data_IF_829628653533
#
_entry.id   IF_829628653533
#
_cell.length_a   1.000
_cell.length_b   1.000
_cell.length_c   1.000
_cell.angle_alpha   90.00
_cell.angle_beta   90.00
_cell.angle_gamma   90.00
#
_symmetry.space_group_name_H-M   'P 1'
#
loop_
_entity.id
_entity.type
_entity.pdbx_description
1 polymer ?
#
# COMPACT_ATOMS: atom_id res chain seq x y z
N UNK A 1 9.22 -11.98 13.72
CA UNK A 1 8.52 -12.90 13.45
C UNK A 1 7.08 -12.90 12.86
N UNK A 2 6.15 -12.45 14.29
CA UNK A 2 4.92 -11.75 13.23
C UNK A 2 4.47 -10.61 12.21
N UNK A 3 5.54 -9.97 11.81
CA UNK A 3 5.90 -8.92 10.67
C UNK A 3 5.52 -9.77 9.59
N UNK A 4 6.78 -10.57 8.94
CA UNK A 4 6.92 -11.56 8.14
C UNK A 4 5.86 -12.32 7.62
N UNK A 5 5.37 -12.76 8.34
CA UNK A 5 4.19 -13.83 8.77
C UNK A 5 2.64 -13.17 7.90
N UNK A 6 2.37 -11.86 8.82
CA UNK A 6 1.14 -10.93 8.12
C UNK A 6 1.88 -10.80 7.00
N UNK A 7 3.29 -10.06 6.57
CA UNK A 7 3.30 -9.73 5.27
C UNK A 7 3.32 -10.25 3.96
N UNK A 8 3.65 -11.89 4.60
CA UNK A 8 2.95 -13.37 3.62
C UNK A 8 1.32 -13.06 3.07
N UNK A 9 1.10 -13.30 4.55
CA UNK A 9 -0.58 -13.47 4.33
C UNK A 9 -1.07 -12.18 3.35
N UNK A 10 -0.80 -10.65 3.90
CA UNK A 10 -1.56 -9.35 2.98
C UNK A 10 -1.20 -9.57 1.73
N UNK A 11 0.38 -10.26 1.43
CA UNK A 11 0.44 -10.30 -0.09
C UNK A 11 -0.55 -11.84 -0.99
N UNK A 12 -0.47 -12.65 0.18
CA UNK A 12 -1.83 -13.75 -0.58
C UNK A 12 -2.94 -13.37 -0.79
N UNK A 13 -3.52 -12.43 0.42
CA UNK A 13 -4.85 -11.58 -0.37
C UNK A 13 -4.75 -10.97 -1.48
N UNK A 14 -3.61 -10.14 -1.24
CA UNK A 14 -3.74 -8.93 -2.61
C UNK A 14 -4.26 -9.57 -3.85
N UNK A 15 -3.20 -10.81 -3.99
CA UNK A 15 -3.75 -11.92 -5.19
C UNK A 15 -5.33 -12.04 -5.82
N UNK A 16 -6.18 -11.58 -4.51
CA UNK A 16 -7.52 -11.79 -4.59
C UNK A 16 -7.55 -10.38 -5.55
N UNK A 17 -7.21 -9.06 -4.89
CA UNK A 17 -7.95 -8.17 -4.79
C UNK A 17 -7.22 -7.47 -5.91
N UNK A 18 -6.06 -7.74 -6.77
CA UNK A 18 -5.24 -7.24 -7.57
C UNK A 18 -5.44 -8.12 -8.52
N UNK A 19 -5.30 -8.13 -9.71
CA UNK A 19 -5.66 -9.16 -10.93
C UNK A 19 -4.41 -9.04 -11.76
N UNK A 20 -4.11 -7.68 -12.20
CA UNK A 20 -2.64 -7.40 -13.10
C UNK A 20 -2.07 -6.80 -12.24
N UNK A 21 -0.78 -7.21 -12.01
CA UNK A 21 0.26 -6.34 -11.49
C UNK A 21 1.43 -6.11 -12.88
N UNK A 22 1.09 -5.27 -12.45
CA UNK A 22 2.48 -4.07 -13.71
C UNK A 22 3.83 -3.92 -13.06
N UNK A 23 4.25 -4.90 -13.07
CA UNK A 23 5.77 -4.52 -11.39
C UNK A 23 6.76 -3.99 -13.15
N UNK A 24 7.63 -3.17 -13.02
CA UNK A 24 8.78 -2.85 -13.58
C UNK A 24 9.25 -2.70 -12.44
N UNK A 25 11.19 -2.89 -13.15
CA UNK A 25 12.28 -2.39 -12.57
C UNK A 25 12.69 -2.91 -11.27
N UNK A 26 11.90 -3.47 -10.41
CA UNK A 26 11.93 -3.88 -8.99
C UNK A 26 13.26 -4.53 -8.73
N UNK A 27 13.53 -5.34 -9.49
CA UNK A 27 14.97 -6.15 -9.13
C UNK A 27 16.22 -4.91 -8.92
N UNK A 28 16.35 -3.94 -9.63
CA UNK A 28 17.18 -2.48 -9.76
C UNK A 28 17.14 -1.73 -7.90
N UNK A 29 15.56 -2.02 -7.36
CA UNK A 29 15.63 -1.68 -5.83
C UNK A 29 16.04 -2.75 -5.12
N UNK A 30 17.68 -2.80 -5.10
CA UNK A 30 18.04 -3.68 -3.88
C UNK A 30 17.89 -3.94 -2.55
N UNK A 31 17.79 -2.24 -1.70
CA UNK A 31 17.32 -2.16 -0.36
C UNK A 31 18.54 -2.64 0.45
N UNK A 32 19.92 -3.08 -0.07
CA UNK A 32 21.03 -3.62 0.76
C UNK A 32 21.56 -2.73 1.97
N UNK A 33 21.40 -1.24 1.65
CA UNK A 33 22.01 -0.39 1.86
C UNK A 33 21.22 0.43 3.03
N UNK A 34 21.41 1.19 3.80
CA UNK A 34 20.30 2.41 4.59
C UNK A 34 19.49 3.12 3.33
N UNK A 35 18.48 2.37 2.98
CA UNK A 35 17.19 2.98 2.44
C UNK A 35 16.54 3.95 2.30
N UNK A 36 15.94 5.22 2.48
CA UNK A 36 14.62 5.82 2.35
C UNK A 36 14.18 5.75 1.08
N UNK A 37 12.88 5.05 0.96
CA UNK A 37 11.93 4.18 0.02
C UNK A 37 10.99 5.46 -0.03
N UNK A 38 11.04 6.50 -1.43
CA UNK A 38 10.31 7.69 -1.41
C UNK A 38 8.88 6.99 -2.39
N UNK A 39 7.70 7.52 -2.64
CA UNK A 39 6.48 7.05 -3.27
C UNK A 39 5.63 7.97 -3.09
N UNK A 40 4.67 7.98 -4.37
CA UNK A 40 3.38 8.78 -4.38
C UNK A 40 2.43 8.38 -3.56
N UNK A 41 1.29 8.80 -3.03
CA UNK A 41 0.48 8.52 -2.53
C UNK A 41 -0.95 8.50 -2.39
N UNK A 42 -1.34 8.11 -3.95
CA UNK A 42 -2.93 7.76 -4.21
C UNK A 42 -4.11 7.41 -3.60
N UNK A 43 -3.58 5.99 -2.34
CA UNK A 43 -4.28 5.56 -2.48
C UNK A 43 -4.59 5.10 -0.79
N UNK A 44 -4.23 6.57 0.06
CA UNK A 44 -3.94 6.13 1.47
C UNK A 44 -2.94 4.48 1.89
N UNK A 45 -3.57 4.15 2.60
CA UNK A 45 -2.94 3.01 3.44
C UNK A 45 -2.58 1.59 2.54
N UNK A 46 -3.49 1.52 1.32
CA UNK A 46 -3.61 0.62 0.06
C UNK A 46 -2.33 0.53 -0.49
N UNK A 47 -1.37 1.86 -0.54
CA UNK A 47 0.26 2.12 -1.15
C UNK A 47 0.87 1.74 -0.36
N UNK A 48 0.94 1.76 0.99
CA UNK A 48 1.83 0.79 2.08
C UNK A 48 1.92 -0.34 1.96
N UNK A 49 0.58 -1.15 1.60
CA UNK A 49 0.41 -2.22 1.21
C UNK A 49 1.06 -2.68 -0.20
N UNK A 50 0.82 -2.40 -1.11
CA UNK A 50 1.37 -2.29 -2.10
C UNK A 50 2.87 -2.67 -1.82
N UNK A 51 3.48 -1.56 -1.37
CA UNK A 51 4.92 -1.33 -1.11
C UNK A 51 5.36 -2.30 -0.68
N UNK A 52 4.77 -2.84 0.75
CA UNK A 52 5.50 -3.72 1.80
C UNK A 52 5.62 -5.36 1.11
N UNK A 53 4.33 -5.07 0.47
CA UNK A 53 4.78 -7.09 -0.32
C UNK A 53 5.87 -7.10 -1.61
N UNK A 54 6.28 -5.88 -2.31
CA UNK A 54 6.96 -5.72 -3.22
C UNK A 54 7.94 -5.50 -3.08
N UNK A 55 8.06 -5.02 -1.89
CA UNK A 55 9.95 -4.36 -1.52
C UNK A 55 10.57 -5.88 -0.99
N UNK A 56 11.77 -5.85 -1.79
CA UNK A 56 12.63 -6.90 -1.03
C UNK A 56 12.73 -7.11 0.21
N UNK A 57 13.29 -6.09 1.37
CA UNK A 57 13.17 -6.36 2.46
C UNK A 57 11.88 -5.57 3.36
N UNK A 58 11.97 -5.97 4.63
CA UNK A 58 11.20 -5.48 5.73
C UNK A 58 11.41 -3.39 5.67
N UNK A 59 10.61 -3.01 5.91
CA UNK A 59 10.18 -2.18 5.59
C UNK A 59 9.79 -1.13 6.84
N UNK A 60 9.79 -0.03 7.23
CA UNK A 60 9.39 0.65 8.65
C UNK A 60 8.93 1.94 7.73
N UNK A 61 7.25 2.21 8.14
CA UNK A 61 6.39 3.39 7.11
C UNK A 61 6.20 4.19 8.36
N UNK A 62 6.33 5.85 8.22
CA UNK A 62 6.12 6.95 8.48
C UNK A 62 4.52 7.17 8.16
N UNK A 63 3.44 7.03 9.70
CA UNK A 63 2.31 6.85 9.90
C UNK A 63 1.86 8.48 10.85
N UNK A 64 0.65 9.60 10.39
CA UNK A 64 0.46 9.76 10.79
C UNK A 64 0.03 9.64 12.81
N UNK A 65 0.89 10.84 13.63
CA UNK A 65 1.04 10.79 15.33
C UNK A 65 -0.08 10.40 15.87
N UNK A 66 -1.12 11.34 15.25
CA UNK A 66 -2.02 11.25 16.08
C UNK A 66 -3.22 9.45 16.06
N UNK A 67 -2.50 8.63 15.88
CA UNK A 67 -3.32 7.38 15.86
C UNK A 67 -2.48 6.69 16.93
N UNK A 68 -1.37 6.85 17.31
CA UNK A 68 -0.77 6.56 18.51
C UNK A 68 -1.50 6.56 19.55
N UNK A 69 -1.75 7.89 19.30
CA UNK A 69 -2.30 8.30 21.46
C UNK A 69 -3.18 7.68 21.85
N UNK A 70 -3.52 6.67 20.95
CA UNK A 70 -4.08 5.75 21.91
C UNK A 70 -3.72 4.03 22.50
N UNK A 71 -3.15 4.03 23.79
CA UNK A 71 -2.58 2.75 23.81
C UNK A 71 -2.25 1.50 23.02
N UNK A 72 -3.16 0.70 23.00
CA UNK A 72 -3.63 -0.31 22.08
C UNK A 72 -3.32 -0.09 20.38
N UNK A 73 -3.31 1.01 20.21
CA UNK A 73 -3.00 1.17 18.71
C UNK A 73 -1.72 1.83 18.74
N UNK A 74 -1.10 2.26 19.12
CA UNK A 74 0.28 2.67 19.40
C UNK A 74 1.18 1.19 19.41
N UNK A 75 0.42 0.40 20.64
CA UNK A 75 1.63 -0.91 20.67
C UNK A 75 1.22 -1.95 19.49
N UNK A 76 -0.03 -1.98 18.40
CA UNK A 76 -0.14 -2.45 17.40
C UNK A 76 0.31 -2.34 16.05
N UNK A 77 0.63 -0.27 15.84
CA UNK A 77 1.18 -0.04 15.07
C UNK A 77 2.93 -0.32 15.31
N UNK A 78 3.13 0.00 16.13
CA UNK A 78 4.66 -0.07 16.47
C UNK A 78 5.43 -1.67 15.98
N UNK A 79 4.28 -3.01 16.59
CA UNK A 79 4.64 -4.04 15.68
C UNK A 79 4.17 -4.25 14.53
N UNK A 80 3.80 -3.18 13.93
CA UNK A 80 3.79 -3.15 12.45
C UNK A 80 4.52 -2.58 11.97
N UNK A 81 5.61 -1.96 12.65
CA UNK A 81 6.59 -1.54 11.84
C UNK A 81 6.46 0.10 11.45
N UNK A 82 5.94 0.81 12.38
CA UNK A 82 4.96 2.24 11.78
C UNK A 82 5.79 3.54 12.59
N UNK A 83 6.63 4.07 12.51
CA UNK A 83 6.57 4.82 13.15
C UNK A 83 6.06 6.50 13.19
N UNK A 84 5.48 7.20 14.14
CA UNK A 84 4.84 8.20 14.25
C UNK A 84 5.14 9.43 13.76
N UNK A 85 4.92 10.36 12.71
CA UNK A 85 5.14 11.35 12.32
C UNK A 85 4.00 12.39 12.72
N UNK A 86 4.54 13.70 12.93
CA UNK A 86 3.29 14.56 13.42
C UNK A 86 3.51 15.93 12.34
N UNK A 87 1.99 16.49 12.14
CA UNK A 87 2.25 17.59 11.23
C UNK A 87 1.69 18.94 12.19
N UNK A 88 1.74 20.05 12.02
CA UNK A 88 1.99 21.05 12.52
C UNK A 88 0.29 21.56 13.07
N UNK A 89 -0.76 20.96 12.36
CA UNK A 89 -2.14 20.88 12.68
C UNK A 89 -2.80 19.68 13.72
N UNK A 90 -1.69 18.87 14.09
CA UNK A 90 -2.32 17.73 14.72
C UNK A 90 -1.31 17.80 16.12
N UNK A 91 -0.48 18.40 16.18
CA UNK A 91 0.17 18.44 17.36
C UNK A 91 0.76 19.91 17.59
N UNK A 92 0.75 20.61 19.02
CA UNK A 92 1.29 22.07 19.03
C UNK A 92 3.23 21.55 19.41
N UNK A 93 3.20 20.51 19.53
CA UNK A 93 4.71 20.20 19.96
C UNK A 93 5.44 19.10 18.81
N UNK A 94 4.71 19.28 17.57
CA UNK A 94 5.51 18.68 16.58
C UNK A 94 6.42 18.42 16.10
N UNK A 95 7.57 19.87 16.53
CA UNK A 95 8.74 19.69 16.23
C UNK A 95 9.60 19.06 17.17
N UNK A 96 9.47 18.58 18.12
CA UNK A 96 10.01 18.40 19.56
C UNK A 96 9.88 16.58 19.23
N UNK A 97 8.24 16.16 18.59
CA UNK A 97 7.92 14.67 18.58
C UNK A 97 8.88 14.36 17.35
N UNK A 98 8.30 15.29 16.31
CA UNK A 98 9.31 14.75 15.35
C UNK A 98 10.92 14.68 15.48
N UNK A 99 11.64 15.67 16.32
CA UNK A 99 12.74 15.66 16.46
C UNK A 99 13.27 13.99 16.60
N UNK A 100 12.19 13.48 17.83
CA UNK A 100 12.66 12.20 18.52
C UNK A 100 11.90 10.97 17.15
N UNK A 101 11.18 11.08 16.48
CA UNK A 101 10.88 10.51 15.45
C UNK A 101 12.43 10.56 14.05
N UNK A 102 12.56 11.20 13.50
CA UNK A 102 13.79 11.31 13.17
C UNK A 102 15.25 10.49 13.93
N UNK A 103 15.53 10.89 15.14
CA UNK A 103 16.23 9.84 15.66
C UNK A 103 16.01 8.57 15.49
N UNK A 104 14.89 8.32 15.89
CA UNK A 104 14.35 6.99 15.83
C UNK A 104 14.58 6.59 14.13
N UNK A 105 14.17 7.16 13.38
CA UNK A 105 14.51 6.68 11.99
C UNK A 105 15.86 6.47 11.64
N UNK A 106 16.67 7.13 12.10
CA UNK A 106 18.41 7.33 11.88
C UNK A 106 19.09 6.21 12.59
N UNK A 107 18.83 5.77 13.84
CA UNK A 107 18.88 4.31 14.30
C UNK A 107 18.35 3.13 13.93
N UNK A 108 17.50 3.10 12.80
CA UNK A 108 16.76 2.36 11.81
C UNK A 108 17.54 2.33 11.01
N UNK A 109 18.14 3.08 10.09
CA UNK A 109 18.63 3.27 9.12
C UNK A 109 20.16 2.86 9.26
N UNK A 110 20.80 2.78 10.54
CA UNK A 110 22.21 2.58 10.78
C UNK A 110 22.03 0.62 11.30
N UNK A 111 21.05 0.58 11.44
CA UNK A 111 20.85 -1.20 11.71
C UNK A 111 20.57 -1.41 10.02
N UNK A 112 20.74 -0.92 9.11
CA UNK A 112 20.85 -1.36 7.75
C UNK A 112 18.92 -1.87 7.11
N UNK A 113 18.21 -1.20 8.20
CA UNK A 113 16.47 -1.54 7.77
C UNK A 113 16.27 -0.40 7.08
N UNK A 114 15.01 -0.20 6.25
CA UNK A 114 14.80 1.29 5.09
C UNK A 114 13.61 1.92 5.96
N UNK A 115 13.53 3.05 5.77
CA UNK A 115 12.41 4.12 5.88
C UNK A 115 11.58 4.54 4.48
N UNK A 116 9.93 4.39 4.78
CA UNK A 116 9.00 4.79 3.79
C UNK A 116 8.51 5.91 4.31
N UNK A 117 8.76 7.01 3.51
CA UNK A 117 7.77 7.80 3.15
C UNK A 117 7.36 8.50 1.92
N UNK A 118 6.05 9.25 2.15
CA UNK A 118 5.09 9.62 1.45
C UNK A 118 5.37 11.08 1.30
N UNK A 119 6.09 11.40 0.43
CA UNK A 119 6.45 13.17 0.10
C UNK A 119 5.54 14.21 0.00
N UNK A 120 4.39 13.68 -0.50
CA UNK A 120 3.07 14.71 -0.47
C UNK A 120 2.45 14.93 1.02
N UNK A 121 2.84 14.01 1.70
CA UNK A 121 2.06 14.53 2.97
C UNK A 121 0.87 14.36 3.52
N UNK A 122 0.18 14.38 2.05
CA UNK A 122 -1.48 13.85 2.52
C UNK A 122 -1.63 12.57 1.18
N UNK A 123 -2.59 12.15 1.40
CA UNK A 123 -3.24 10.98 0.30
C UNK A 123 -4.04 11.52 -0.31
N UNK A 124 -4.44 11.85 -1.71
CA UNK A 124 -5.54 12.58 -2.74
C UNK A 124 -5.99 10.95 -3.55
N UNK A 125 -6.90 10.84 -3.96
CA UNK A 125 -6.96 9.48 -5.04
C UNK A 125 -6.82 10.61 -6.15
N UNK A 126 -5.90 10.58 -6.96
CA UNK A 126 -5.44 11.13 -7.88
C UNK A 126 -4.30 10.65 -8.93
N UNK A 127 -4.16 10.17 -10.03
CA UNK A 127 -3.15 9.64 -10.99
C UNK A 127 -1.70 10.45 -11.30
N UNK A 128 -2.42 11.97 -10.82
CA UNK A 128 -0.93 13.16 -11.23
C UNK A 128 -0.52 13.39 -9.60
N UNK A 129 1.20 13.15 -9.78
CA UNK A 129 1.98 13.47 -9.03
C UNK A 129 1.61 14.87 -8.02
N UNK A 130 1.60 14.56 -6.49
CA UNK A 130 0.96 15.92 -5.75
C UNK A 130 2.45 16.78 -5.48
N UNK A 131 2.48 18.20 -4.93
CA UNK A 131 3.54 18.90 -4.48
C UNK A 131 3.61 17.98 -3.24
N UNK A 132 5.02 18.43 -3.33
CA UNK A 132 5.98 17.08 -2.12
C UNK A 132 6.10 18.32 -1.20
N UNK A 133 5.90 17.91 0.18
CA UNK A 133 6.56 18.67 1.30
C UNK A 133 7.29 18.19 2.01
N UNK A 134 8.84 19.28 1.52
CA UNK A 134 9.79 19.64 1.73
C UNK A 134 10.34 18.91 3.49
N UNK A 135 10.16 19.21 4.47
CA UNK A 135 10.58 19.47 5.58
C UNK A 135 10.71 17.91 5.53
N UNK A 136 9.75 17.25 5.74
CA UNK A 136 9.93 15.78 6.40
C UNK A 136 10.94 15.01 5.55
N UNK A 137 10.99 14.90 4.91
CA UNK A 137 12.38 14.59 4.35
C UNK A 137 13.75 14.69 4.00
N UNK A 138 13.78 16.38 4.07
CA UNK A 138 14.62 17.00 4.44
C UNK A 138 15.20 16.86 5.62
N UNK A 139 14.69 16.80 6.80
CA UNK A 139 15.38 16.70 8.12
C UNK A 139 15.14 15.19 8.38
N UNK A 140 14.53 14.33 7.53
CA UNK A 140 15.48 12.67 7.73
C UNK A 140 16.51 12.62 7.08
N UNK A 141 17.05 13.43 6.01
CA UNK A 141 17.99 12.62 5.47
C UNK A 141 19.19 13.62 5.90
N UNK A 142 19.21 15.10 6.32
CA UNK A 142 20.08 15.93 7.13
C UNK A 142 20.46 14.87 8.69
N UNK A 143 19.45 14.35 9.18
CA UNK A 143 19.63 14.08 10.49
C UNK A 143 20.65 12.61 10.43
N UNK A 144 20.05 11.70 9.00
CA UNK A 144 21.04 10.79 8.76
C UNK A 144 22.30 11.11 8.58
N UNK A 145 22.68 11.96 7.79
CA UNK A 145 24.18 12.58 7.07
C UNK A 145 24.44 13.07 8.62
N UNK A 146 23.64 14.13 9.11
CA UNK A 146 24.83 14.52 10.28
C UNK A 146 25.12 13.47 11.59
N UNK A 147 24.46 12.03 11.67
CA UNK A 147 24.87 10.48 12.38
C UNK A 147 25.81 10.03 11.44
N UNK A 148 26.38 10.08 10.27
CA UNK A 148 27.43 9.55 9.34
C UNK A 148 27.22 8.28 8.78
N UNK A 149 25.32 8.24 8.67
CA UNK A 149 25.06 7.32 8.20
C UNK A 149 24.69 7.71 6.60
N UNK A 150 25.03 7.25 5.75
CA UNK A 150 25.09 7.50 4.36
C UNK A 150 23.76 6.52 3.70
N UNK A 151 22.73 7.30 2.85
CA UNK A 151 21.33 7.16 2.76
C UNK A 151 21.27 6.95 1.68
N UNK A 152 20.97 5.90 0.47
CA UNK A 152 20.24 5.63 -0.67
C UNK A 152 18.96 6.40 -0.48
N UNK A 153 18.38 6.84 -1.22
CA UNK A 153 17.36 7.26 -1.58
C UNK A 153 16.03 6.24 -2.72
N UNK A 154 15.30 5.83 -2.50
CA UNK A 154 15.07 4.62 -3.26
C UNK A 154 13.52 5.15 -3.64
N UNK A 155 13.41 5.79 -4.92
CA UNK A 155 11.87 6.46 -5.53
C UNK A 155 11.41 5.22 -6.09
N UNK A 156 10.03 4.82 -5.86
CA UNK A 156 8.89 4.33 -6.62
C UNK A 156 7.96 5.40 -7.09
N UNK A 157 7.43 4.66 -8.17
CA UNK A 157 6.03 5.12 -8.54
C UNK A 157 4.78 4.42 -8.02
N UNK A 158 4.14 4.45 -8.12
CA UNK A 158 2.50 3.41 -8.02
C UNK A 158 1.48 4.25 -8.67
N UNK A 159 0.83 3.66 -9.52
CA UNK A 159 -0.52 3.79 -10.11
C UNK A 159 -1.62 2.94 -10.18
N UNK A 160 -3.08 3.09 -10.41
CA UNK A 160 -3.94 2.49 -10.18
C UNK A 160 -4.87 2.41 -11.62
N UNK A 161 -5.62 1.31 -12.01
CA UNK A 161 -7.00 1.55 -12.33
C UNK A 161 -7.70 2.26 -11.80
N UNK A 162 -8.30 2.10 -10.89
CA UNK A 162 -9.71 2.73 -10.25
C UNK A 162 -8.89 2.41 -8.76
N UNK A 163 -9.60 3.50 -7.90
CA UNK A 163 -10.10 3.69 -6.35
C UNK A 163 -10.42 2.86 -5.63
N UNK A 164 -12.14 2.16 -6.30
CA UNK A 164 -13.07 2.10 -5.91
C UNK A 164 -13.51 0.82 -6.62
N UNK A 165 -12.87 0.14 -7.71
CA UNK A 165 -13.17 -1.25 -8.14
C UNK A 165 -12.56 -2.18 -7.65
N UNK A 166 -13.30 -3.23 -7.70
CA UNK A 166 -12.38 -4.68 -7.23
C UNK A 166 -12.36 -5.74 -8.75
N UNK A 167 -12.20 -6.30 -9.18
CA UNK A 167 -10.49 -6.45 -9.22
C UNK A 167 -9.85 -5.04 -10.06
N UNK A 168 -8.40 -4.71 -9.75
CA UNK A 168 -8.02 -3.77 -10.56
C UNK A 168 -6.51 -3.96 -10.97
N UNK A 169 -5.88 -3.38 -11.19
CA UNK A 169 -5.08 -3.85 -12.02
C UNK A 169 -3.74 -2.04 -11.05
N UNK A 170 -2.27 -2.69 -11.04
CA UNK A 170 -1.64 -1.76 -9.96
C UNK A 170 -0.37 -2.01 -10.68
N UNK A 171 0.40 -0.66 -10.68
CA UNK A 171 1.60 -0.11 -11.57
C UNK A 171 2.55 0.25 -10.57
N UNK A 172 4.17 -0.49 -10.07
CA UNK A 172 4.59 -0.51 -9.24
C UNK A 172 5.98 -0.54 -9.91
N UNK A 173 6.52 0.86 -10.37
CA UNK A 173 7.93 1.04 -11.07
C UNK A 173 8.82 1.78 -9.89
N UNK A 174 10.27 0.56 -9.91
CA UNK A 174 11.22 1.49 -9.01
C UNK A 174 12.01 1.81 -9.98
N UNK A 175 12.61 3.49 -9.59
CA UNK A 175 12.90 4.23 -10.58
C UNK A 175 14.37 4.04 -10.09
N UNK A 176 15.13 4.83 -11.03
CA UNK A 176 16.94 4.94 -10.27
C UNK A 176 17.58 5.29 -8.34
N UNK A 177 18.09 4.66 -8.08
CA UNK A 177 18.09 5.01 -6.44
C UNK A 177 18.96 6.32 -6.80
N UNK A 178 18.94 7.28 -5.79
CA UNK A 178 19.83 8.39 -5.98
C UNK A 178 21.15 8.05 -4.41
N UNK A 179 22.23 8.48 -4.28
CA UNK A 179 22.54 8.35 -3.23
C UNK A 179 22.87 9.92 -2.76
N UNK A 180 22.29 10.35 -1.86
CA UNK A 180 22.91 11.17 -0.46
C UNK A 180 24.18 11.68 -1.00
N UNK A 181 24.95 10.96 -0.73
CA UNK A 181 26.61 11.11 -0.26
C UNK A 181 27.36 12.01 -1.68
N UNK A 182 26.36 11.97 -2.72
CA UNK A 182 26.73 12.62 -4.10
C UNK A 182 26.24 14.07 -3.76
N UNK A 183 25.80 14.46 -2.73
CA UNK A 183 25.02 15.73 -2.65
C UNK A 183 25.51 16.62 -1.69
N UNK A 184 26.32 16.18 -1.12
CA UNK A 184 27.20 16.43 0.39
C UNK A 184 27.96 17.51 -0.36
N UNK A 185 27.64 19.00 0.16
CA UNK A 185 28.78 20.14 0.18
C UNK A 185 29.04 20.24 1.45
N UNK A 186 30.17 20.96 1.64
CA UNK A 186 30.45 21.43 2.98
C UNK A 186 30.21 21.13 4.08
N UNK A 187 29.58 19.61 3.87
CA UNK A 187 29.20 18.95 5.06
C UNK A 187 27.65 18.90 5.26
N UNK A 188 26.99 19.27 4.32
CA UNK A 188 25.83 19.32 4.05
C UNK A 188 25.10 19.20 3.20
N UNK A 189 24.28 18.34 3.45
CA UNK A 189 23.23 17.53 1.58
C UNK A 189 22.56 18.64 1.08
N UNK A 190 22.15 18.70 0.13
CA UNK A 190 21.50 19.48 -0.83
C UNK A 190 20.45 18.48 -0.74
N UNK A 191 19.43 18.42 0.08
CA UNK A 191 18.16 17.60 0.12
C UNK A 191 17.22 18.55 -1.26
N UNK A 192 17.46 19.70 -1.24
CA UNK A 192 16.21 20.88 -2.15
C UNK A 192 16.46 20.00 -3.72
N UNK A 193 17.71 19.85 -3.90
CA UNK A 193 18.12 19.02 -5.35
C UNK A 193 17.85 17.92 -5.28
N UNK A 194 17.99 17.11 -4.88
CA UNK A 194 17.63 15.56 -4.51
C UNK A 194 15.82 15.58 -4.65
N UNK A 195 15.07 16.55 -4.44
CA UNK A 195 13.50 16.46 -3.69
C UNK A 195 13.27 16.61 -5.57
N UNK A 196 13.90 17.80 -6.24
CA UNK A 196 13.59 18.20 -7.19
C UNK A 196 13.52 17.36 -8.05
N UNK A 197 15.37 16.67 -8.17
CA UNK A 197 15.42 15.53 -9.53
C UNK A 197 14.54 13.99 -9.25
N UNK A 198 14.34 13.98 -7.83
CA UNK A 198 13.22 12.69 -8.15
C UNK A 198 11.78 12.77 -8.01
N UNK A 199 11.19 14.34 -7.79
CA UNK A 199 10.31 14.44 -8.52
C UNK A 199 9.69 14.26 -9.94
N UNK A 200 11.36 15.16 -10.56
CA UNK A 200 10.68 15.04 -11.66
C UNK A 200 10.75 13.44 -13.03
N UNK A 201 11.74 12.91 -12.46
CA UNK A 201 12.15 11.45 -12.73
C UNK A 201 10.24 10.70 -12.48
N UNK A 202 10.19 11.01 -11.17
CA UNK A 202 8.70 10.58 -10.58
C UNK A 202 7.63 11.15 -11.60
N UNK A 203 7.39 12.42 -12.13
CA UNK A 203 6.52 12.73 -12.88
C UNK A 203 6.35 12.42 -14.04
N UNK A 204 7.89 12.09 -14.77
CA UNK A 204 8.14 11.53 -16.25
C UNK A 204 7.28 10.16 -16.24
N UNK A 205 7.37 9.56 -14.79
CA UNK A 205 7.11 8.09 -14.93
C UNK A 205 5.38 7.56 -14.70
N UNK A 206 5.22 9.10 -14.29
CA UNK A 206 3.40 8.96 -14.41
C UNK A 206 3.07 9.93 -15.73
N UNK A 207 2.45 9.26 -16.09
CA UNK A 207 1.07 9.49 -17.49
C UNK A 207 0.19 10.41 -16.64
N UNK A 208 -0.14 10.77 -15.73
CA UNK A 208 -1.18 11.20 -15.21
C UNK A 208 -2.96 10.57 -15.42
N UNK A 209 -2.37 9.50 -15.96
CA UNK A 209 -3.85 8.87 -16.03
C UNK A 209 -3.90 7.48 -15.52
N UNK A 210 -5.24 7.02 -15.35
CA UNK A 210 -5.33 5.79 -14.88
C UNK A 210 -4.92 4.38 -15.81
N UNK A 211 -3.93 3.77 -15.43
CA UNK A 211 -3.65 2.37 -16.18
C UNK A 211 -4.39 1.37 -16.59
N UNK A 212 -4.22 0.99 -17.51
CA UNK A 212 -5.12 0.25 -18.35
C UNK A 212 -4.84 -1.05 -18.10
N UNK A 213 -5.54 -2.44 -18.11
CA UNK A 213 -5.16 -3.66 -17.93
C UNK A 213 -4.23 -4.35 -19.09
N UNK A 214 -3.31 -4.52 -18.57
CA UNK A 214 -2.66 -5.70 -19.68
C UNK A 214 -3.17 -6.69 -20.96
N UNK A 215 -2.85 -6.81 -22.31
CA UNK A 215 -3.93 -7.06 -23.26
C UNK A 215 -3.36 -8.61 -22.73
N UNK A 216 -2.50 -8.95 -22.36
CA UNK A 216 -2.76 -10.80 -21.53
C UNK A 216 -3.10 -11.03 -20.72
N UNK A 217 -3.93 -9.90 -20.15
CA UNK A 217 -4.68 -10.37 -19.08
C UNK A 217 -5.72 -11.07 -19.03
N UNK A 218 -6.68 -10.92 -19.98
CA UNK A 218 -7.94 -11.60 -19.97
C UNK A 218 -7.21 -12.84 -20.91
N UNK A 219 -6.40 -13.34 -21.91
CA UNK A 219 -6.49 -14.54 -22.85
C UNK A 219 -5.65 -15.66 -21.76
N UNK A 220 -5.08 -15.43 -20.73
CA UNK A 220 -4.65 -16.19 -19.35
C UNK A 220 -5.74 -16.79 -19.22
N UNK A 221 -7.01 -16.28 -19.19
CA UNK A 221 -8.04 -16.55 -17.91
C UNK A 221 -9.28 -17.10 -18.03
N UNK A 222 -9.40 -17.56 -19.45
CA UNK A 222 -10.38 -18.35 -20.06
C UNK A 222 -11.00 -19.00 -19.55
N UNK A 223 -10.06 -20.24 -19.27
CA UNK A 223 -9.93 -21.09 -18.85
C UNK A 223 -10.76 -21.21 -17.23
N UNK A 224 -11.30 -20.01 -16.48
CA UNK A 224 -11.50 -19.69 -15.30
C UNK A 224 -13.51 -19.36 -15.45
N UNK A 225 -13.97 -19.40 -16.61
CA UNK A 225 -15.05 -18.70 -16.99
C UNK A 225 -16.27 -19.35 -16.61
N UNK A 226 -16.59 -21.26 -16.21
CA UNK A 226 -17.01 -21.97 -15.49
C UNK A 226 -17.02 -20.94 -14.10
N UNK A 227 -15.99 -21.78 -13.49
CA UNK A 227 -15.61 -21.66 -11.63
C UNK A 227 -16.15 -19.62 -11.52
N UNK A 228 -16.00 -19.19 -12.14
CA UNK A 228 -15.96 -17.90 -12.07
C UNK A 228 -17.66 -17.51 -11.85
N UNK A 229 -18.21 -18.10 -12.80
CA UNK A 229 -19.76 -18.19 -12.83
C UNK A 229 -20.47 -18.53 -11.65
N UNK A 230 -20.13 -19.91 -11.07
CA UNK A 230 -20.35 -20.19 -10.13
C UNK A 230 -20.08 -19.43 -8.63
N UNK A 231 -18.53 -19.05 -8.59
CA UNK A 231 -17.66 -18.04 -7.62
C UNK A 231 -18.97 -16.89 -7.38
N UNK A 232 -19.52 -16.37 -8.86
CA UNK A 232 -20.55 -14.96 -8.82
C UNK A 232 -21.76 -15.18 -8.02
N UNK A 233 -22.64 -16.01 -8.39
CA UNK A 233 -23.56 -16.83 -7.65
C UNK A 233 -23.56 -17.12 -6.16
N UNK A 234 -22.57 -17.60 -5.53
CA UNK A 234 -22.19 -18.22 -4.08
C UNK A 234 -21.85 -17.10 -3.35
N UNK A 235 -20.99 -15.82 -4.19
CA UNK A 235 -20.85 -14.94 -3.26
C UNK A 235 -20.86 -13.76 -3.40
N UNK A 236 -21.74 -13.12 -4.94
CA UNK A 236 -22.41 -11.70 -5.54
C UNK A 236 -23.30 -11.22 -4.19
N UNK A 237 -23.96 -12.37 -3.48
CA UNK A 237 -24.99 -11.29 -2.55
C UNK A 237 -24.25 -10.66 -0.90
N UNK A 238 -23.26 -11.74 -0.69
CA UNK A 238 -22.20 -11.17 0.22
C UNK A 238 -21.58 -10.07 -0.17
N UNK A 239 -20.77 -10.31 -1.18
CA UNK A 239 -19.81 -9.49 -1.90
C UNK A 239 -20.54 -7.75 -1.79
N UNK A 240 -22.11 -7.75 -2.65
CA UNK A 240 -22.93 -6.68 -2.35
C UNK A 240 -23.62 -6.11 -0.78
N UNK A 241 -23.68 -6.72 0.14
CA UNK A 241 -23.83 -6.86 1.24
C UNK A 241 -22.50 -5.58 1.82
N UNK A 242 -21.44 -6.34 1.77
CA UNK A 242 -20.12 -5.83 2.55
C UNK A 242 -19.73 -4.25 1.35
N UNK A 243 -19.72 -4.36 0.16
CA UNK A 243 -19.94 -3.35 -0.32
C UNK A 243 -20.51 -2.20 -0.26
N UNK A 244 -21.60 -1.94 0.10
CA UNK A 244 -22.60 -1.23 0.44
C UNK A 244 -22.64 -0.92 1.93
N UNK A 245 -21.69 -1.95 3.09
CA UNK A 245 -21.69 -1.02 4.17
C UNK A 245 -19.94 -0.16 3.91
N UNK A 246 -19.43 -0.85 3.35
CA UNK A 246 -17.90 0.08 2.94
C UNK A 246 -17.95 1.20 2.63
N UNK A 247 -18.64 1.04 1.44
CA UNK A 247 -19.51 2.45 0.64
C UNK A 247 -19.61 3.71 1.41
N UNK A 248 -20.94 3.10 2.30
CA UNK A 248 -21.32 4.14 3.31
C UNK A 248 -20.49 4.71 4.53
N UNK A 249 -19.42 3.61 4.53
CA UNK A 249 -18.61 4.21 5.88
C UNK A 249 -17.36 4.92 5.17
N UNK A 250 -16.86 4.91 3.77
CA UNK A 250 -15.78 5.44 3.13
C UNK A 250 -16.58 6.82 2.47
N UNK A 251 -17.62 6.77 2.73
CA UNK A 251 -18.28 8.21 1.84
C UNK A 251 -18.23 9.61 2.19
N UNK A 252 -17.11 10.27 0.91
CA UNK A 252 -16.65 11.46 0.99
C UNK A 252 -14.70 11.03 1.77
N UNK A 253 -14.64 10.02 1.11
CA UNK A 253 -12.83 9.49 1.74
C UNK A 253 -12.28 8.90 1.06
N UNK A 254 -11.10 8.56 1.19
CA UNK A 254 -10.58 8.12 0.03
C UNK A 254 -9.63 6.37 1.06
N UNK A 255 -10.14 6.07 1.81
CA UNK A 255 -9.99 4.58 2.43
C UNK A 255 -10.44 3.26 2.04
N UNK A 256 -11.79 3.62 0.37
CA UNK A 256 -12.07 2.39 0.21
C UNK A 256 -11.63 1.35 -0.17
N UNK A 257 -10.44 1.30 -0.84
CA UNK A 257 -9.60 -0.01 -0.95
C UNK A 257 -9.23 -0.54 0.08
N UNK A 258 -8.30 0.16 0.87
CA UNK A 258 -8.19 0.28 2.50
C UNK A 258 -9.17 -1.21 3.11
N UNK A 259 -10.20 -0.24 3.24
CA UNK A 259 -11.24 -0.59 4.24
C UNK A 259 -11.71 -1.92 3.67
N UNK A 260 -12.02 -1.95 2.13
CA UNK A 260 -12.62 -3.18 1.59
C UNK A 260 -11.98 -4.37 1.56
N UNK A 261 -9.81 -4.20 1.68
CA UNK A 261 -9.34 -4.81 1.13
C UNK A 261 -9.06 -5.65 2.88
N UNK A 262 -9.16 -4.59 3.53
CA UNK A 262 -8.83 -5.38 4.97
C UNK A 262 -10.31 -6.44 5.62
N UNK A 263 -11.18 -5.94 5.40
CA UNK A 263 -12.66 -6.18 5.39
C UNK A 263 -12.72 -7.89 5.02
N UNK A 264 -12.24 -7.81 3.58
CA UNK A 264 -12.25 -8.81 2.52
C UNK A 264 -11.50 -10.01 3.49
N UNK A 265 -9.99 -9.67 3.49
CA UNK A 265 -8.66 -10.17 3.82
C UNK A 265 -8.85 -11.12 5.59
N UNK A 266 -9.71 -10.56 6.42
CA UNK A 266 -9.64 -10.95 8.00
C UNK A 266 -11.32 -11.49 7.98
N UNK A 267 -12.31 -11.40 7.71
CA UNK A 267 -13.76 -11.70 7.67
C UNK A 267 -14.04 -12.75 6.43
N UNK A 268 -13.65 -12.68 4.99
CA UNK A 268 -14.12 -13.69 4.45
C UNK A 268 -13.46 -15.38 5.01
N UNK A 269 -12.04 -15.42 5.27
CA UNK A 269 -11.34 -16.71 5.90
C UNK A 269 -12.22 -17.56 6.62
N UNK A 270 -12.53 -16.05 7.48
CA UNK A 270 -13.75 -16.42 9.03
C UNK A 270 -14.78 -17.07 8.81
N UNK A 271 -15.80 -16.27 7.78
CA UNK A 271 -16.51 -17.15 7.31
C UNK A 271 -16.55 -18.08 6.81
N UNK A 272 -15.45 -18.21 5.81
CA UNK A 272 -15.88 -19.80 5.25
C UNK A 272 -15.77 -20.99 6.09
N UNK A 273 -14.47 -20.63 7.14
CA UNK A 273 -14.15 -21.34 8.19
C UNK A 273 -15.48 -21.73 8.90
N UNK A 274 -16.04 -21.35 9.52
CA UNK A 274 -17.13 -21.37 10.12
C UNK A 274 -18.76 -21.76 9.13
N UNK A 275 -19.07 -21.31 8.15
CA UNK A 275 -19.77 -22.21 7.28
C UNK A 275 -19.10 -23.76 7.25
N UNK A 276 -18.01 -23.74 6.80
CA UNK A 276 -17.28 -24.91 6.61
C UNK A 276 -17.99 -26.10 7.68
N UNK A 277 -17.73 -25.56 8.95
CA UNK A 277 -17.74 -26.44 10.66
C UNK A 277 -18.92 -26.45 10.29
N UNK A 278 -20.48 -25.60 10.38
CA UNK A 278 -21.35 -25.93 10.24
C UNK A 278 -22.29 -27.09 9.34
N UNK A 279 -21.68 -26.91 8.08
CA UNK A 279 -22.19 -27.75 7.22
C UNK A 279 -22.04 -29.35 6.96
N UNK A 280 -20.12 -29.10 8.05
CA UNK A 280 -19.59 -30.50 7.90
C UNK A 280 -20.25 -31.07 9.57
N UNK A 281 -21.01 -30.25 10.20
CA UNK A 281 -21.88 -31.17 11.61
C UNK A 281 -23.03 -31.44 11.22
N UNK A 282 -23.35 -31.01 9.89
CA UNK A 282 -25.13 -31.43 9.70
C UNK A 282 -24.83 -32.24 8.35
N UNK A 283 -23.94 -32.22 7.56
CA UNK A 283 -23.80 -33.19 6.62
C UNK A 283 -22.78 -34.29 6.23
N UNK A 284 -21.78 -34.08 6.86
CA UNK A 284 -20.41 -34.86 7.13
C UNK A 284 -19.59 -33.89 6.80
N UNK A 285 -18.25 -34.56 7.22
CA UNK A 285 -16.98 -33.95 7.50
C UNK A 285 -16.32 -33.49 6.33
N UNK A 286 -16.14 -34.65 5.21
CA UNK A 286 -15.82 -34.30 4.15
C UNK A 286 -16.41 -32.84 2.96
N UNK A 287 -17.84 -33.29 3.52
CA UNK A 287 -18.39 -31.74 2.67
C UNK A 287 -17.80 -30.21 3.21
N UNK A 288 -18.15 -30.68 4.49
CA UNK A 288 -17.55 -29.46 5.64
C UNK A 288 -16.08 -28.57 4.05
N UNK A 289 -15.07 -30.06 4.88
CA UNK A 289 -13.57 -29.94 3.92
C UNK A 289 -13.76 -29.11 2.67
N UNK A 290 -14.65 -29.88 1.75
CA UNK A 290 -14.88 -29.45 0.41
C UNK A 290 -15.16 -28.31 0.30
N UNK A 291 -16.36 -27.60 0.79
CA UNK A 291 -16.52 -26.22 0.95
C UNK A 291 -15.31 -24.92 1.26
N UNK A 292 -14.79 -25.93 2.77
CA UNK A 292 -13.52 -24.93 2.53
C UNK A 292 -12.53 -24.67 1.82
N UNK A 293 -12.00 -25.62 0.79
CA UNK A 293 -11.68 -25.86 -0.24
C UNK A 293 -11.99 -24.95 -1.46
N UNK A 294 -13.08 -25.45 -2.13
CA UNK A 294 -13.66 -25.15 -3.15
C UNK A 294 -14.40 -23.60 -3.33
N UNK A 295 -14.65 -23.31 -1.66
CA UNK A 295 -15.29 -21.43 -1.85
C UNK A 295 -13.99 -20.57 -2.11
N UNK A 296 -13.16 -20.46 -1.73
CA UNK A 296 -11.94 -19.49 -1.73
C UNK A 296 -11.77 -19.78 -3.25
N UNK A 297 -11.88 -20.66 -4.09
CA UNK A 297 -11.14 -21.02 -5.10
C UNK A 297 -12.42 -20.49 -6.36
N UNK A 298 -13.33 -20.86 -5.76
CA UNK A 298 -14.33 -20.58 -7.04
C UNK A 298 -14.52 -18.63 -7.06
N UNK A 299 -14.83 -18.12 -5.82
CA UNK A 299 -14.11 -16.87 -4.85
C UNK A 299 -12.94 -16.01 -6.29
N UNK A 300 -11.98 -16.98 -6.10
CA UNK A 300 -10.49 -16.40 -6.31
C UNK A 300 -10.81 -16.34 -8.05
N UNK A 301 -11.61 -17.33 -8.45
CA UNK A 301 -11.85 -17.47 -10.33
C UNK A 301 -12.83 -16.09 -10.86
N UNK A 302 -13.95 -16.18 -9.95
CA UNK A 302 -14.69 -14.81 -9.83
C UNK A 302 -13.88 -13.52 -10.12
N UNK A 303 -12.93 -13.16 -9.23
CA UNK A 303 -12.60 -12.29 -9.11
C UNK A 303 -11.45 -11.48 -10.15
N UNK A 304 -10.68 -13.22 -10.51
CA UNK A 304 -9.95 -13.05 -11.55
C UNK A 304 -10.70 -13.02 -12.98
N UNK A 305 -11.51 -13.81 -13.36
CA UNK A 305 -12.46 -13.57 -14.61
C UNK A 305 -13.17 -11.95 -14.87
N UNK A 306 -13.19 -11.03 -14.06
CA UNK A 306 -14.00 -10.32 -13.72
C UNK A 306 -13.26 -9.30 -14.42
N UNK A 307 -13.76 -8.03 -15.43
CA UNK A 307 -13.36 -6.97 -15.93
C UNK A 307 -12.64 -5.78 -15.07
N UNK A 308 -11.18 -6.04 -15.47
CA UNK A 308 -10.47 -4.74 -14.84
C UNK A 308 -11.57 -3.08 -15.08
N UNK A 309 -12.02 -2.42 -14.04
CA UNK A 309 -12.07 -0.71 -14.44
C UNK A 309 -11.25 -0.02 -14.01
N UNK A 310 -11.62 0.89 -15.41
CA UNK A 310 -10.34 2.02 -15.78
C UNK A 310 -11.54 3.19 -15.21
N UNK A 311 -10.82 4.19 -14.10
CA UNK A 311 -11.17 5.33 -13.66
C UNK A 311 -11.39 5.91 -15.15
N UNK A 312 -12.53 7.32 -15.70
CA UNK A 312 -11.80 7.84 -16.43
C UNK A 312 -11.80 8.74 -16.28
N UNK A 313 -11.07 9.80 -16.89
CA UNK A 313 -10.68 11.14 -16.79
C UNK A 313 -11.38 12.01 -16.04
N UNK A 314 -12.80 12.14 -16.16
CA UNK A 314 -14.16 12.46 -15.81
C UNK A 314 -14.29 12.43 -14.64
N UNK A 315 -13.73 10.88 -13.62
CA UNK A 315 -14.33 10.85 -12.76
C UNK A 315 -14.05 11.88 -11.63
N UNK A 316 -15.07 11.94 -10.60
CA UNK A 316 -15.00 13.29 -9.76
C UNK A 316 -13.88 12.48 -8.64
N UNK A 317 -12.69 12.64 -8.66
CA UNK A 317 -11.74 12.28 -7.38
C UNK A 317 -11.72 12.80 -6.36
N UNK A 318 -12.09 12.06 -4.76
CA UNK A 318 -12.40 12.62 -3.87
C UNK A 318 -11.14 13.01 -3.32
N UNK A 319 -11.58 14.44 -3.02
CA UNK A 319 -10.75 14.67 -1.47
C UNK A 319 -11.22 14.11 -0.44
N UNK A 320 -10.39 13.46 0.67
CA UNK A 320 -10.80 13.17 1.68
C UNK A 320 -11.06 14.46 2.73
N UNK A 321 -12.58 14.57 3.42
CA UNK A 321 -13.17 15.29 4.10
C UNK A 321 -12.59 15.50 5.53
N UNK A 322 -11.70 14.29 5.88
CA UNK A 322 -11.01 14.28 7.58
C UNK A 322 -9.72 15.26 7.48
N UNK A 323 -9.37 15.89 6.14
CA UNK A 323 -7.74 16.17 5.97
C UNK A 323 -8.39 17.50 6.19
#
# INVERSE_FOLDING_TARGET
>A
MFYPLLRSFVKFGLNWYVADWQLKNLANASLHHPTIVVCNHPNSFFDALVLAVHSPKETRFLVRGDIFKKQWANWALRNLFMIPIYKKSDDPDFEVMNAFTYDECAKWLKSSENIVIFPEGVSRNTHRLRPFMPSGFSALVKRAISMDIPVQIQPYVINYSSFNAIPKAVALTALSPIDSTDYIQESEVDTSKILTLMREEMDSELAGIPITPTPDYAKNREWMKYPAKAGYYTHHWLYKLLKAQVEKKTSGTIFYDSLMFAALLFGYPLLILILSLLIGNLIGFWTGLLIFTILPFLSYCWVQYEPIRVHDESDTFKDNKLN
#
